data_IF_488107633924
#
_entry.id   IF_488107633924
#
_cell.length_a   1.000
_cell.length_b   1.000
_cell.length_c   1.000
_cell.angle_alpha   90.00
_cell.angle_beta   90.00
_cell.angle_gamma   90.00
#
_symmetry.space_group_name_H-M   'P 1'
#
loop_
_entity.id
_entity.type
_entity.pdbx_description
1 polymer ?
#
# COMPACT_ATOMS: atom_id res chain seq x y z
N UNK A 1 6.36 10.34 22.09
CA UNK A 1 6.57 9.05 22.63
C UNK A 1 6.53 8.28 20.87
N UNK A 2 7.11 7.65 20.90
CA UNK A 2 7.38 6.42 19.02
C UNK A 2 5.97 5.78 19.43
N UNK A 3 5.08 5.68 18.36
CA UNK A 3 4.06 5.22 18.30
C UNK A 3 2.38 6.01 18.66
N UNK A 4 2.73 7.03 19.10
CA UNK A 4 1.49 7.81 19.94
C UNK A 4 -0.15 7.84 18.88
N UNK A 5 0.53 7.40 17.74
CA UNK A 5 -0.33 7.60 16.52
C UNK A 5 -0.93 6.02 16.00
N UNK A 6 -0.43 5.08 17.03
CA UNK A 6 -0.62 3.75 16.77
C UNK A 6 -2.20 3.59 18.07
N UNK A 7 -1.87 3.70 19.22
CA UNK A 7 -3.01 3.70 20.11
C UNK A 7 -3.23 4.64 20.93
N UNK A 8 -2.57 5.51 20.92
CA UNK A 8 -2.17 6.61 21.71
C UNK A 8 -1.22 5.93 22.77
N UNK A 9 -0.85 4.63 22.99
CA UNK A 9 -0.21 4.13 23.92
C UNK A 9 1.00 3.87 24.00
N UNK A 10 1.97 3.99 24.75
CA UNK A 10 3.48 3.53 24.20
C UNK A 10 3.89 2.07 24.64
N UNK A 11 5.46 2.44 24.20
CA UNK A 11 5.62 0.89 24.01
C UNK A 11 5.80 0.25 22.25
N UNK A 12 5.48 0.97 21.76
CA UNK A 12 5.89 1.17 19.99
C UNK A 12 7.14 0.67 19.69
N UNK A 13 8.34 -0.04 18.69
CA UNK A 13 9.42 0.46 18.62
C UNK A 13 8.69 0.56 17.36
N UNK A 14 9.54 1.76 16.45
CA UNK A 14 9.53 2.22 15.09
C UNK A 14 10.56 0.99 14.40
N UNK A 15 10.11 -0.21 13.28
CA UNK A 15 11.30 -0.95 13.07
C UNK A 15 11.51 -0.71 11.19
N UNK A 16 10.58 0.09 10.59
CA UNK A 16 10.44 1.07 9.30
C UNK A 16 9.92 2.29 9.05
N UNK A 17 11.03 3.09 8.63
CA UNK A 17 10.40 4.87 8.14
C UNK A 17 11.53 5.02 6.20
N UNK A 18 10.42 5.46 5.95
CA UNK A 18 10.44 6.36 4.75
C UNK A 18 9.65 7.46 4.57
N UNK A 19 10.43 8.58 4.07
CA UNK A 19 9.94 9.45 4.46
C UNK A 19 10.92 10.78 3.34
N UNK A 20 10.47 10.37 1.86
CA UNK A 20 11.18 11.05 0.77
C UNK A 20 10.67 12.59 0.86
N UNK A 21 10.15 13.53 1.36
CA UNK A 21 10.15 14.46 1.59
C UNK A 21 11.14 15.53 2.55
N UNK A 22 12.31 14.35 2.91
CA UNK A 22 13.08 14.85 3.83
C UNK A 22 14.47 15.33 2.80
N UNK A 23 15.01 16.24 3.30
CA UNK A 23 16.50 16.48 2.02
C UNK A 23 17.41 15.60 2.34
N UNK A 24 17.70 14.96 1.13
CA UNK A 24 18.48 13.61 0.82
C UNK A 24 18.36 12.64 1.16
N UNK A 25 16.39 12.14 1.52
CA UNK A 25 16.03 10.49 1.37
C UNK A 25 16.21 9.84 0.35
N UNK A 26 16.49 8.57 0.57
CA UNK A 26 16.86 7.45 -0.05
C UNK A 26 15.60 6.80 -0.05
N UNK A 27 15.89 5.84 -0.88
CA UNK A 27 14.63 4.87 -1.18
C UNK A 27 15.75 3.44 -0.24
N UNK A 28 14.84 2.47 0.38
CA UNK A 28 15.32 1.69 1.10
C UNK A 28 15.89 0.72 0.32
N UNK A 29 16.97 -0.35 0.07
CA UNK A 29 17.37 -1.70 -0.51
C UNK A 29 16.07 -2.20 -0.88
N UNK A 30 16.09 -2.70 -2.50
CA UNK A 30 15.13 -3.64 -2.94
C UNK A 30 14.01 -1.84 -3.73
N UNK A 31 13.51 -1.18 -3.43
CA UNK A 31 12.80 -0.25 -4.10
C UNK A 31 13.91 0.80 -4.34
N UNK A 32 13.15 1.89 -5.56
CA UNK A 32 14.18 2.72 -6.73
C UNK A 32 13.38 3.99 -6.41
N UNK A 33 14.81 5.61 -6.09
CA UNK A 33 14.23 6.49 -6.00
C UNK A 33 13.90 6.67 -7.89
N UNK A 34 12.88 7.47 -8.07
CA UNK A 34 12.04 8.01 -9.90
C UNK A 34 11.33 9.28 -8.76
N UNK A 35 11.43 9.92 -10.38
CA UNK A 35 11.19 11.53 -9.76
C UNK A 35 9.48 11.23 -11.08
N UNK A 36 8.98 11.81 -10.37
CA UNK A 36 7.02 12.01 -10.97
C UNK A 36 6.52 13.45 -10.38
N UNK A 37 6.35 13.95 -11.58
CA UNK A 37 5.92 15.48 -11.90
C UNK A 37 6.67 15.92 -11.13
N UNK A 38 8.03 16.02 -10.81
CA UNK A 38 8.83 16.70 -9.96
C UNK A 38 9.11 16.31 -8.78
N UNK A 39 8.56 15.36 -8.30
CA UNK A 39 9.07 14.47 -6.79
C UNK A 39 9.70 13.62 -6.62
N UNK A 40 10.58 13.42 -6.11
CA UNK A 40 11.68 11.89 -5.88
C UNK A 40 10.54 11.53 -4.83
N UNK A 41 10.17 9.88 -5.46
CA UNK A 41 9.32 8.74 -4.39
C UNK A 41 10.00 7.87 -4.96
N UNK A 42 9.67 6.59 -4.03
CA UNK A 42 10.21 4.89 -4.00
C UNK A 42 9.15 4.44 -4.78
N UNK A 43 9.48 3.16 -5.22
CA UNK A 43 8.62 2.91 -6.76
C UNK A 43 9.31 1.47 -6.38
N UNK A 44 8.92 0.10 -6.97
CA UNK A 44 9.33 -0.79 -7.94
C UNK A 44 10.05 -0.68 -8.77
N UNK A 45 11.05 -1.22 -9.66
CA UNK A 45 12.22 -1.31 -10.55
C UNK A 45 10.94 -0.77 -11.82
N UNK A 46 11.26 0.27 -12.23
CA UNK A 46 10.54 0.24 -13.57
C UNK A 46 11.21 -0.74 -14.78
N UNK A 47 12.09 -1.46 -14.69
CA UNK A 47 12.45 -2.05 -15.78
C UNK A 47 11.71 -3.65 -15.12
N UNK A 48 10.93 -3.77 -13.86
CA UNK A 48 10.42 -4.84 -14.04
C UNK A 48 9.10 -4.71 -14.05
N UNK A 49 8.21 -5.84 -15.03
CA UNK A 49 7.16 -5.63 -15.31
C UNK A 49 6.24 -5.85 -14.30
N UNK A 50 5.03 -7.33 -14.87
CA UNK A 50 4.65 -7.22 -13.36
C UNK A 50 5.45 -7.76 -12.17
N UNK A 51 4.52 -7.82 -10.85
CA UNK A 51 4.91 -8.50 -10.11
C UNK A 51 5.20 -7.89 -8.59
N UNK A 52 6.48 -7.91 -7.66
CA UNK A 52 6.88 -7.14 -6.80
C UNK A 52 8.26 -6.81 -6.52
N UNK A 53 8.74 -5.89 -5.84
CA UNK A 53 9.56 -5.46 -5.14
C UNK A 53 9.45 -5.44 -4.06
N UNK A 54 10.90 -5.81 -3.03
CA UNK A 54 10.50 -5.89 -1.54
C UNK A 54 11.69 -5.36 -1.15
N UNK A 55 11.61 -4.65 -0.05
CA UNK A 55 12.62 -3.99 1.38
C UNK A 55 11.84 -4.64 2.44
N UNK A 56 12.81 -4.94 3.71
CA UNK A 56 12.56 -5.13 4.79
C UNK A 56 13.17 -4.71 6.09
N UNK A 57 12.48 -4.66 6.90
CA UNK A 57 12.44 -4.31 8.08
C UNK A 57 12.87 -4.70 8.99
N UNK A 58 14.20 -4.58 9.69
CA UNK A 58 14.14 -6.12 10.67
C UNK A 58 13.40 -5.86 12.10
N UNK A 59 13.17 -6.89 12.54
CA UNK A 59 12.65 -6.56 14.06
C UNK A 59 13.55 -7.07 14.96
N UNK A 60 14.88 -7.16 14.45
CA UNK A 60 16.33 -7.42 15.33
C UNK A 60 15.87 -8.29 16.35
N UNK A 61 14.81 -9.50 16.16
CA UNK A 61 14.94 -10.21 17.37
C UNK A 61 13.89 -10.52 18.54
N UNK A 62 13.01 -9.19 18.13
CA UNK A 62 12.10 -8.85 18.80
C UNK A 62 10.84 -9.45 19.25
N UNK A 63 10.29 -10.19 20.16
CA UNK A 63 8.81 -11.04 19.80
C UNK A 63 7.80 -9.53 19.95
N UNK A 64 6.92 -9.50 18.84
CA UNK A 64 5.80 -8.90 18.56
C UNK A 64 4.06 -9.45 18.61
N UNK A 65 3.08 -8.75 18.82
CA UNK A 65 2.21 -9.49 18.89
C UNK A 65 0.82 -8.54 17.60
N UNK A 66 1.73 -6.95 17.75
CA UNK A 66 0.85 -5.87 17.32
C UNK A 66 1.80 -5.34 16.15
N UNK A 67 0.88 -5.26 15.28
CA UNK A 67 1.78 -3.93 14.10
C UNK A 67 1.12 -2.54 14.12
N UNK A 68 1.57 -1.93 13.18
CA UNK A 68 0.94 -0.17 13.43
C UNK A 68 1.62 0.41 12.42
N UNK A 69 1.08 0.89 11.28
CA UNK A 69 1.52 1.48 9.97
C UNK A 69 1.13 2.49 9.49
N UNK A 70 1.24 3.78 8.59
CA UNK A 70 1.02 4.34 7.79
C UNK A 70 1.94 4.06 6.74
N UNK A 71 0.79 4.34 5.24
CA UNK A 71 1.85 4.83 3.91
C UNK A 71 1.00 5.59 3.34
N UNK A 72 1.49 6.51 2.17
CA UNK A 72 0.76 7.93 1.67
C UNK A 72 1.73 7.32 0.48
N UNK A 73 0.54 7.30 -0.50
CA UNK A 73 1.06 6.87 -2.11
C UNK A 73 0.51 7.87 -2.84
N UNK A 74 1.07 7.59 -4.26
CA UNK A 74 0.16 8.46 -5.33
C UNK A 74 0.08 6.99 -6.53
N UNK A 75 -1.53 7.85 -7.20
CA UNK A 75 -1.91 6.93 -8.16
C UNK A 75 -0.97 7.40 -9.99
N UNK A 76 -0.02 6.84 -10.28
CA UNK A 76 0.45 6.84 -11.73
C UNK A 76 -0.29 5.55 -12.89
N UNK A 77 -0.78 6.14 -14.27
CA UNK A 77 -1.54 4.97 -15.01
C UNK A 77 -2.90 4.59 -14.48
N UNK A 78 -3.30 3.84 -14.66
CA UNK A 78 -4.98 3.20 -14.02
C UNK A 78 -4.17 2.16 -13.97
N UNK A 79 -4.11 1.77 -12.12
CA UNK A 79 -3.95 0.93 -11.51
C UNK A 79 -5.06 -0.54 -11.47
N UNK A 80 -5.02 -1.63 -11.30
CA UNK A 80 -6.41 -2.52 -10.99
C UNK A 80 -6.58 -3.40 -9.97
N UNK A 81 -6.40 -2.47 -8.73
CA UNK A 81 -6.72 -2.82 -7.74
C UNK A 81 -6.16 -3.76 -7.08
N UNK A 82 -7.11 -5.42 -6.81
CA UNK A 82 -7.14 -6.54 -6.45
C UNK A 82 -7.10 -7.43 -7.84
N UNK A 83 -6.57 -8.24 -7.44
CA UNK A 83 -6.83 -9.58 -8.42
C UNK A 83 -8.01 -9.85 -8.54
N UNK A 84 -9.06 -10.54 -9.13
CA UNK A 84 -8.83 -10.08 -11.05
C UNK A 84 -8.31 -9.26 -11.47
N UNK A 85 -6.89 -8.36 -11.40
CA UNK A 85 -6.34 -7.29 -11.92
C UNK A 85 -5.73 -7.45 -13.56
N UNK A 86 -5.86 -7.20 -13.90
CA UNK A 86 -5.73 -6.87 -15.76
C UNK A 86 -3.54 -7.37 -15.53
N UNK A 87 -3.52 -8.09 -16.73
CA UNK A 87 -1.87 -8.63 -16.78
C UNK A 87 -1.48 -9.73 -16.01
N UNK A 88 0.11 -9.27 -15.22
CA UNK A 88 0.29 -10.43 -14.84
C UNK A 88 -0.12 -10.65 -13.15
N UNK A 89 -1.09 -10.92 -12.90
CA UNK A 89 -2.17 -10.72 -11.13
C UNK A 89 -1.95 -12.01 -10.96
N UNK A 90 -1.70 -12.00 -9.27
CA UNK A 90 -1.71 -13.27 -9.67
C UNK A 90 -3.20 -13.17 -7.80
N UNK A 91 -3.97 -14.61 -7.59
CA UNK A 91 -4.79 -14.45 -6.18
C UNK A 91 -3.84 -14.91 -5.10
N UNK A 92 -2.25 -15.07 -5.34
CA UNK A 92 -1.45 -15.46 -4.44
C UNK A 92 -0.79 -14.47 -3.42
N UNK A 93 -0.65 -14.90 -2.57
CA UNK A 93 0.43 -13.74 -1.37
C UNK A 93 1.74 -13.29 -2.05
N UNK A 94 1.92 -14.51 -2.67
CA UNK A 94 3.17 -14.04 -2.78
C UNK A 94 3.56 -14.00 -4.27
N UNK A 95 2.15 -13.61 -5.10
CA UNK A 95 2.26 -12.84 -6.65
C UNK A 95 2.03 -11.59 -6.12
N UNK A 96 2.01 -10.68 -6.95
CA UNK A 96 1.01 -9.32 -7.36
C UNK A 96 -0.44 -9.51 -7.27
N UNK A 97 -0.88 -9.52 -6.40
CA UNK A 97 -2.55 -9.88 -5.87
C UNK A 97 -3.09 -8.57 -5.79
N UNK A 98 -2.58 -7.47 -5.54
CA UNK A 98 -2.83 -6.51 -5.14
C UNK A 98 -1.64 -5.39 -6.18
N UNK A 99 -2.53 -4.41 -7.02
CA UNK A 99 -1.47 -2.68 -7.24
C UNK A 99 -1.84 -1.98 -5.94
N UNK A 100 -0.96 -1.75 -5.68
CA UNK A 100 -0.02 -0.96 -4.55
C UNK A 100 0.79 -1.67 -3.27
N UNK A 101 0.54 -1.47 -2.14
CA UNK A 101 1.46 -2.16 -1.12
C UNK A 101 0.81 -3.31 -0.25
N UNK A 102 1.73 -4.49 -0.62
CA UNK A 102 1.13 -5.97 0.58
C UNK A 102 2.89 -5.71 1.90
N UNK A 103 1.83 -5.52 3.17
CA UNK A 103 2.58 -5.91 4.39
C UNK A 103 2.23 -6.93 4.68
N UNK A 104 3.81 -7.73 4.79
CA UNK A 104 3.85 -9.41 5.41
C UNK A 104 4.72 -9.76 6.38
N UNK A 105 4.80 -10.34 6.78
CA UNK A 105 6.13 -11.46 7.48
C UNK A 105 6.45 -12.55 7.69
N UNK A 106 7.12 -13.40 7.62
CA UNK A 106 7.33 -15.23 7.41
C UNK A 106 7.94 -15.29 6.05
N UNK A 107 9.27 -15.87 5.78
CA UNK A 107 9.74 -15.93 4.54
C UNK A 107 8.93 -17.27 3.75
N UNK A 108 8.68 -17.98 4.31
CA UNK A 108 8.14 -19.32 4.24
C UNK A 108 7.27 -19.90 5.07
N UNK A 109 5.72 -20.26 5.13
CA UNK A 109 5.10 -18.96 4.27
C UNK A 109 5.64 -17.71 5.05
N UNK A 110 4.87 -16.99 3.87
CA UNK A 110 4.51 -15.68 3.99
C UNK A 110 3.13 -15.55 4.56
N UNK A 111 3.32 -14.08 5.21
CA UNK A 111 1.91 -14.15 6.02
C UNK A 111 1.14 -12.78 6.07
N UNK A 112 0.11 -12.32 6.00
CA UNK A 112 -0.21 -11.00 5.33
C UNK A 112 -0.42 -10.35 7.00
N UNK A 113 -0.26 -8.93 6.96
CA UNK A 113 -0.14 -7.86 7.76
C UNK A 113 -1.54 -6.77 7.54
N UNK A 114 -0.99 -6.09 6.24
CA UNK A 114 -2.08 -4.59 5.77
C UNK A 114 -1.67 -4.61 4.54
N UNK A 115 -2.95 -4.35 3.15
CA UNK A 115 -2.65 -4.43 2.34
C UNK A 115 -3.12 -2.71 2.30
N UNK A 116 -2.18 -2.06 1.27
CA UNK A 116 -2.71 -0.64 0.58
C UNK A 116 -3.10 -0.52 -0.88
N UNK A 117 -4.14 -0.43 -1.09
CA UNK A 117 -4.45 -0.75 -2.96
C UNK A 117 -5.26 0.32 -3.68
N UNK A 118 -4.62 0.20 -4.70
CA UNK A 118 -4.77 1.21 -5.17
C UNK A 118 -5.97 0.66 -6.33
N UNK A 119 -7.17 1.88 -6.31
CA UNK A 119 -8.41 1.16 -7.35
C UNK A 119 -7.95 1.80 -8.55
N UNK A 120 -8.52 1.58 -9.70
CA UNK A 120 -8.84 2.12 -10.96
C UNK A 120 -8.84 3.56 -10.96
N UNK A 121 -10.09 3.92 -10.51
CA UNK A 121 -10.91 5.11 -10.39
C UNK A 121 -11.98 5.08 -9.03
N UNK A 122 -11.98 6.07 -8.33
CA UNK A 122 -12.91 6.93 -7.69
C UNK A 122 -14.24 6.33 -7.28
N UNK A 123 -14.87 6.41 -9.11
CA UNK A 123 -16.04 5.93 -9.05
C UNK A 123 -16.30 4.93 -9.81
N UNK A 124 -15.11 4.15 -9.89
CA UNK A 124 -15.50 2.50 -10.19
C UNK A 124 -16.43 1.89 -9.38
N UNK A 125 -16.97 0.70 -9.43
CA UNK A 125 -18.05 -0.68 -8.77
C UNK A 125 -17.66 -2.02 -9.55
N UNK A 126 -16.90 -1.85 -10.70
CA UNK A 126 -16.29 -3.17 -11.43
C UNK A 126 -15.58 -3.98 -10.78
N UNK A 127 -14.51 -4.75 -11.57
CA UNK A 127 -13.74 -5.23 -11.38
C UNK A 127 -12.53 -4.31 -11.59
N UNK A 128 -11.10 -4.06 -10.83
CA UNK A 128 -10.14 -2.79 -10.83
C UNK A 128 -10.58 -1.90 -9.75
N UNK A 129 -12.06 -1.44 -8.96
CA UNK A 129 -12.40 -0.48 -8.21
C UNK A 129 -11.88 -1.23 -6.83
N UNK A 130 -12.04 -0.08 -5.91
CA UNK A 130 -11.77 -0.57 -4.74
C UNK A 130 -12.65 -1.01 -3.51
N UNK A 131 -12.83 -2.20 -3.17
CA UNK A 131 -13.21 -2.98 -2.34
C UNK A 131 -14.94 -2.19 -1.64
N UNK A 132 -14.21 -1.32 -0.89
CA UNK A 132 -14.96 -0.25 -0.35
C UNK A 132 -16.18 0.66 -0.86
N UNK A 133 -15.31 0.54 -2.13
CA UNK A 133 -16.90 1.77 -3.10
C UNK A 133 -18.09 1.59 -2.76
N UNK A 134 -19.07 2.39 -2.92
CA UNK A 134 -20.22 2.38 -2.36
C UNK A 134 -21.04 1.30 -4.24
N UNK A 135 -21.43 0.36 -4.05
CA UNK A 135 -21.60 -0.60 -4.46
C UNK A 135 -20.80 -1.41 -5.83
N UNK A 136 -19.70 -1.58 -4.81
CA UNK A 136 -18.51 -2.14 -5.67
C UNK A 136 -18.89 -3.65 -5.16
N UNK A 137 -18.09 -4.41 -6.67
CA UNK A 137 -18.57 -6.09 -6.98
C UNK A 137 -17.32 -6.34 -6.71
N UNK A 138 -16.33 -6.03 -6.40
CA UNK A 138 -14.59 -6.25 -6.11
C UNK A 138 -15.09 -6.71 -4.73
N UNK A 139 -13.66 -8.01 -4.52
CA UNK A 139 -13.74 -8.36 -2.99
C UNK A 139 -12.06 -9.02 -2.69
N UNK A 140 -11.76 -8.28 -2.00
CA UNK A 140 -10.43 -8.84 -1.22
C UNK A 140 -10.34 -10.08 -1.22
N UNK A 141 -8.85 -10.45 -2.00
CA UNK A 141 -8.59 -11.87 -1.14
C UNK A 141 -8.79 -12.53 0.08
N UNK A 142 -9.06 -13.57 0.30
CA UNK A 142 -9.72 -14.10 1.83
C UNK A 142 -8.71 -14.22 3.30
N UNK A 143 -7.34 -14.05 2.59
CA UNK A 143 -6.10 -13.90 3.45
C UNK A 143 -6.21 -12.74 3.90
N UNK A 144 -6.72 -11.53 3.12
CA UNK A 144 -6.67 -10.02 3.25
C UNK A 144 -7.96 -9.49 4.29
N UNK A 145 -9.10 -10.00 3.71
CA UNK A 145 -9.78 -10.16 4.31
C UNK A 145 -10.56 -8.36 4.54
N UNK A 146 -10.34 -7.52 5.41
CA UNK A 146 -10.86 -6.23 5.90
C UNK A 146 -8.99 -5.77 6.46
N UNK A 147 -8.75 -6.38 6.11
CA UNK A 147 -7.29 -5.18 6.60
C UNK A 147 -6.48 -4.69 5.37
N UNK A 148 -6.86 -3.73 4.62
CA UNK A 148 -6.46 -3.12 3.98
C UNK A 148 -7.68 -1.77 3.93
N UNK A 149 -6.35 -0.65 3.24
CA UNK A 149 -7.03 0.69 2.95
C UNK A 149 -6.94 0.59 1.23
N UNK A 150 -7.63 1.15 0.72
CA UNK A 150 -8.06 1.23 -1.04
C UNK A 150 -8.64 2.82 -1.06
N UNK A 151 -7.94 3.43 -2.16
CA UNK A 151 -7.95 4.39 -2.62
C UNK A 151 -7.63 4.76 -4.10
N UNK A 152 -7.93 5.73 -4.72
CA UNK A 152 -7.96 6.16 -6.24
C UNK A 152 -7.51 7.66 -6.38
N UNK A 153 -6.59 8.12 -6.79
CA UNK A 153 -5.88 9.39 -7.10
C UNK A 153 -6.70 10.22 -8.56
N UNK A 154 -8.03 9.56 -8.67
CA UNK A 154 -8.17 9.72 -10.19
C UNK A 154 -9.54 9.18 -10.49
N UNK A 155 -10.39 9.94 -11.43
CA UNK A 155 -12.12 9.65 -11.77
C UNK A 155 -12.02 9.22 -13.23
N UNK A 156 -13.08 8.46 -13.67
CA UNK A 156 -13.16 8.09 -14.27
C UNK A 156 -13.02 9.30 -15.91
N UNK A 157 -13.32 10.19 -15.33
CA UNK A 157 -13.61 11.56 -16.40
C UNK A 157 -11.96 12.08 -16.41
N UNK A 158 -11.05 11.72 -15.83
CA UNK A 158 -9.85 12.05 -16.15
C UNK A 158 -8.29 11.23 -16.00
N UNK A 159 -8.92 10.05 -16.06
CA UNK A 159 -7.99 8.71 -16.30
C UNK A 159 -7.14 8.81 -17.73
N UNK A 160 -5.92 8.28 -17.14
CA UNK A 160 -5.23 8.62 -18.54
C UNK A 160 -4.03 7.53 -18.14
N UNK A 161 -3.16 6.73 -19.15
CA UNK A 161 -2.08 6.60 -19.31
C UNK A 161 -0.87 7.14 -19.30
N UNK A 162 -0.04 6.57 -18.65
CA UNK A 162 1.27 7.40 -18.13
C UNK A 162 0.70 8.78 -17.60
N UNK A 163 0.32 8.95 -16.73
CA UNK A 163 -0.15 10.41 -15.77
C UNK A 163 0.12 9.94 -14.68
N UNK A 164 1.05 11.00 -14.08
CA UNK A 164 1.01 11.25 -12.71
C UNK A 164 -0.21 12.00 -12.31
N UNK A 165 -0.95 10.89 -10.81
CA UNK A 165 -1.86 12.47 -9.97
C UNK A 165 -1.18 12.35 -8.74
N UNK A 166 -0.99 14.01 -8.77
CA UNK A 166 -0.30 14.59 -7.20
C UNK A 166 -1.20 14.82 -6.58
N UNK A 167 -2.40 15.69 -7.06
CA UNK A 167 -3.34 16.14 -6.33
C UNK A 167 -4.46 15.64 -5.52
N UNK A 168 -4.40 14.66 -5.42
CA UNK A 168 -5.91 13.51 -4.37
C UNK A 168 -4.15 12.46 -4.38
N UNK A 169 -4.22 12.39 -2.91
CA UNK A 169 -3.03 11.31 -2.40
C UNK A 169 -3.84 10.28 -1.47
N UNK A 170 -2.95 9.35 -2.04
CA UNK A 170 -3.61 8.31 -1.76
C UNK A 170 -3.51 7.64 -0.27
N UNK A 171 -4.73 7.22 0.71
CA UNK A 171 -4.26 6.34 1.94
C UNK A 171 -4.50 7.86 3.20
N UNK A 172 -4.40 8.56 2.37
CA UNK A 172 -4.16 9.72 3.48
C UNK A 172 -5.99 9.84 4.12
N UNK A 173 -7.05 9.70 4.12
CA UNK A 173 -8.24 9.58 4.30
C UNK A 173 -9.04 11.34 4.03
N UNK A 174 -8.03 11.74 2.51
CA UNK A 174 -9.15 12.78 2.40
C UNK A 174 -9.35 12.84 0.96
N UNK A 175 -10.08 13.40 0.56
CA UNK A 175 -10.92 13.62 -0.79
C UNK A 175 -11.05 11.79 -1.80
N UNK A 176 -11.41 11.50 -0.70
CA UNK A 176 -12.76 10.18 -1.27
C UNK A 176 -13.90 10.36 -1.28
N UNK A 177 -13.98 10.92 -2.89
CA UNK A 177 -15.28 11.42 -3.16
C UNK A 177 -16.57 10.51 -3.79
N UNK A 178 -17.34 10.75 -4.13
CA UNK A 178 -18.44 10.60 -4.54
C UNK A 178 -18.83 8.79 -4.59
N UNK A 179 -17.94 7.59 -4.87
CA UNK A 179 -18.42 6.18 -4.44
C UNK A 179 -17.44 5.58 -3.39
N UNK A 180 -15.96 6.31 -3.58
CA UNK A 180 -15.23 5.91 -2.69
C UNK A 180 -15.25 6.70 -1.69
N UNK A 181 -16.11 7.38 -1.01
CA UNK A 181 -16.52 7.82 0.42
C UNK A 181 -16.25 6.96 1.45
N UNK A 182 -16.77 5.60 1.15
CA UNK A 182 -17.08 4.74 2.46
C UNK A 182 -15.11 3.93 2.92
N UNK A 183 -14.68 4.15 1.48
CA UNK A 183 -12.82 4.09 1.78
C UNK A 183 -12.12 4.40 3.22
N UNK A 184 -12.83 6.00 3.18
CA UNK A 184 -12.19 6.50 4.21
C UNK A 184 -12.63 7.24 5.53
N UNK A 185 -13.61 5.87 5.65
CA UNK A 185 -14.47 6.21 6.58
C UNK A 185 -14.42 5.62 8.35
N UNK A 186 -12.47 5.40 7.98
CA UNK A 186 -12.45 4.98 9.28
C UNK A 186 -11.45 6.02 9.96
N UNK A 187 -11.74 6.15 11.35
CA UNK A 187 -10.97 6.89 11.81
C UNK A 187 -9.83 6.72 11.98
N UNK A 188 -8.84 5.41 11.58
CA UNK A 188 -7.80 5.35 12.27
C UNK A 188 -6.88 5.71 10.62
N UNK A 189 -7.06 5.90 9.67
CA UNK A 189 -6.79 6.64 8.67
C UNK A 189 -5.83 7.96 8.32
N UNK A 190 -4.17 7.97 8.44
CA UNK A 190 -3.93 7.12 7.23
C UNK A 190 -3.29 5.75 8.47
N UNK A 191 -3.23 5.74 9.59
CA UNK A 191 -3.06 4.70 10.83
C UNK A 191 -3.44 3.22 10.77
N UNK A 192 -3.33 2.32 10.29
CA UNK A 192 -3.72 0.60 10.79
C UNK A 192 -2.91 0.54 12.22
N UNK A 193 -4.09 -0.86 12.77
CA UNK A 193 -3.18 -1.22 13.98
C UNK A 193 -3.66 -3.03 13.59
N UNK A 194 -2.83 -3.67 13.62
CA UNK A 194 -3.25 -5.19 13.35
C UNK A 194 -2.82 -6.09 14.69
N UNK A 195 -3.34 -6.74 14.70
CA UNK A 195 -2.87 -7.82 15.85
C UNK A 195 -3.08 -8.99 15.42
N UNK A 196 -1.79 -9.97 15.50
CA UNK A 196 -1.43 -11.54 14.89
C UNK A 196 -1.78 -12.22 16.06
N UNK A 197 -2.36 -13.58 15.39
CA UNK A 197 -2.82 -14.30 16.09
C UNK A 197 -1.81 -15.12 16.81
N UNK A 198 -0.55 -14.82 16.65
CA UNK A 198 0.27 -15.39 17.42
C UNK A 198 1.55 -14.44 17.83
N UNK A 199 2.54 -14.37 18.89
CA UNK A 199 4.07 -14.03 19.17
C UNK A 199 4.96 -14.25 17.84
N UNK A 200 5.80 -13.21 17.14
CA UNK A 200 6.20 -13.67 16.24
C UNK A 200 7.16 -12.85 16.46
N UNK A 201 8.59 -13.17 15.78
CA UNK A 201 10.23 -12.71 15.20
C UNK A 201 10.56 -12.08 14.02
N UNK A 202 9.60 -12.53 13.21
CA UNK A 202 10.22 -11.86 11.87
C UNK A 202 10.13 -10.37 11.40
N UNK A 203 11.11 -10.17 10.64
CA UNK A 203 11.40 -9.62 9.91
C UNK A 203 10.14 -8.83 8.98
N UNK A 204 9.56 -7.37 9.08
CA UNK A 204 8.91 -7.01 8.58
C UNK A 204 8.86 -7.02 6.80
N UNK A 205 8.14 -7.34 5.77
CA UNK A 205 8.23 -7.22 4.27
C UNK A 205 7.43 -6.06 4.02
N UNK A 206 7.92 -4.87 3.15
CA UNK A 206 6.90 -3.80 2.26
C UNK A 206 6.95 -4.56 0.95
N UNK A 207 5.92 -4.77 0.34
CA UNK A 207 6.28 -4.74 -0.73
C UNK A 207 5.45 -3.94 -2.07
N UNK A 208 5.78 -3.51 -2.66
CA UNK A 208 5.71 -2.75 -3.74
C UNK A 208 5.23 -3.70 -5.22
N UNK A 209 4.02 -3.80 -5.19
CA UNK A 209 3.31 -4.57 -6.06
C UNK A 209 2.64 -4.13 -7.25
N UNK A 210 2.65 -4.45 -8.50
CA UNK A 210 1.58 -4.15 -9.93
C UNK A 210 1.16 -4.98 -10.73
N UNK A 211 0.28 -5.93 -10.94
CA UNK A 211 0.18 -6.43 -12.10
C UNK A 211 0.55 -6.04 -13.78
N UNK A 212 0.70 -5.06 -13.73
CA UNK A 212 1.24 -4.28 -15.26
C UNK A 212 2.49 -3.62 -14.84
N UNK A 213 3.48 -3.30 -15.91
CA UNK A 213 5.00 -2.58 -15.88
C UNK A 213 4.36 -1.29 -16.02
N UNK A 214 5.47 -0.64 -15.01
CA UNK A 214 5.93 0.85 -15.81
C UNK A 214 5.94 0.43 -17.60
N UNK A 215 5.80 1.42 -18.25
CA UNK A 215 4.33 3.00 -17.55
C UNK A 215 3.58 2.91 -17.99
N UNK A 216 2.85 1.72 -17.80
CA UNK A 216 1.40 1.62 -18.21
C UNK A 216 0.82 2.20 -16.38
N UNK A 217 1.06 1.60 -15.67
CA UNK A 217 0.71 1.77 -14.18
C UNK A 217 2.04 1.88 -12.81
N UNK A 218 1.79 2.72 -12.22
CA UNK A 218 2.66 2.41 -11.05
C UNK A 218 2.04 3.37 -9.51
N UNK A 219 2.73 2.87 -8.41
CA UNK A 219 2.17 2.93 -7.29
C UNK A 219 3.30 3.72 -6.02
N UNK A 220 3.82 4.70 -6.75
CA UNK A 220 5.09 5.31 -5.69
C UNK A 220 4.47 6.08 -4.52
N UNK A 221 5.73 6.26 -3.45
CA UNK A 221 5.05 6.36 -2.41
C UNK A 221 6.47 7.23 -1.77
N UNK A 222 5.77 8.45 -1.17
CA UNK A 222 6.76 9.00 -0.23
C UNK A 222 6.97 8.54 0.84
N UNK A 223 5.68 8.34 1.98
CA UNK A 223 6.07 8.43 3.38
C UNK A 223 5.49 6.59 3.23
N UNK A 224 5.91 6.07 4.36
CA UNK A 224 6.05 4.81 4.93
C UNK A 224 6.39 4.46 6.23
N UNK A 225 5.61 3.85 7.59
CA UNK A 225 6.45 3.98 8.85
C UNK A 225 6.17 3.04 9.48
N UNK A 226 6.50 1.63 9.90
CA UNK A 226 5.98 0.57 10.51
C UNK A 226 6.58 0.29 12.09
N UNK A 227 5.80 0.06 12.70
CA UNK A 227 5.93 -0.10 14.27
C UNK A 227 5.45 -1.32 14.73
N UNK A 228 6.58 -2.06 15.31
CA UNK A 228 6.01 -3.49 16.30
C UNK A 228 5.65 -3.17 17.75
N UNK A 229 4.92 -3.64 18.15
CA UNK A 229 5.02 -4.32 20.00
C UNK A 229 4.46 -5.63 20.36
#
# INVERSE_FOLDING_TARGET
MEGSNCDGNGGWMRIGYINMTEPGATCPQGLYSYTYGGKTLCDKSQGSGDGCNSTFFSAIGLSYTKVCGQARGYQYGPPDGFYPNIGGGSPNIDGAYVDGLSITHGSNPRQHIWTYVVGNTENGILVHSCPCNNGSTTTSPSYVGNDYYCESGATSSNIQNNRFYPDDIMWDGQQCDYLESPCCSSSRIPWFIKTLPQSVTDDIELRMCSSEGYPDEATPIDIFEIYVR
#
